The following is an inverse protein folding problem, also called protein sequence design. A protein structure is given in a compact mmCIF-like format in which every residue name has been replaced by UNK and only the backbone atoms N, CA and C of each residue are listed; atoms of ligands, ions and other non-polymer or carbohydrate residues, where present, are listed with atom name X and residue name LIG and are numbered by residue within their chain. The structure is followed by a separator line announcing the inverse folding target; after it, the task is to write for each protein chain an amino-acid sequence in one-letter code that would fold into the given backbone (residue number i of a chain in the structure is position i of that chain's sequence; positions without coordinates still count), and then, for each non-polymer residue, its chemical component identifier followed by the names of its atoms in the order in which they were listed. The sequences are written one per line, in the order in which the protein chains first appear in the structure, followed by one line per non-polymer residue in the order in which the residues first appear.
data_IF_898233276309
#
_entry.id   IF_898233276309
#
_cell.length_a   1.000
_cell.length_b   1.000
_cell.length_c   1.000
_cell.angle_alpha   90.00
_cell.angle_beta   90.00
_cell.angle_gamma   90.00
#
_symmetry.space_group_name_H-M   'P 1'
#
loop_
_entity.id
_entity.type
_entity.pdbx_description
1 polymer ?
#
# COMPACT_ATOMS: atom_id res chain seq x y z
N UNK A 1 -2.50 30.45 -25.76
CA UNK A 1 -1.29 30.69 -24.67
C UNK A 1 -1.04 29.03 -24.57
N UNK A 2 -0.06 28.70 -25.41
CA UNK A 2 0.55 27.30 -24.49
C UNK A 2 0.98 27.22 -22.95
N UNK A 3 0.47 26.65 -22.30
CA UNK A 3 0.83 26.61 -21.10
C UNK A 3 1.97 25.69 -21.40
N UNK A 4 3.44 26.06 -20.83
CA UNK A 4 4.24 25.71 -20.60
C UNK A 4 4.48 24.78 -19.29
N UNK A 5 4.37 22.86 -19.81
CA UNK A 5 4.33 21.92 -18.72
C UNK A 5 5.16 22.06 -17.93
N UNK A 6 5.47 22.74 -16.69
CA UNK A 6 6.89 22.89 -16.24
C UNK A 6 6.56 20.73 -16.04
N UNK A 7 8.20 20.79 -16.90
CA UNK A 7 8.94 19.08 -16.21
C UNK A 7 9.98 19.39 -15.66
N UNK A 8 9.31 19.69 -14.68
CA UNK A 8 11.16 20.14 -13.57
C UNK A 8 11.32 18.89 -12.69
N UNK A 9 12.11 18.56 -12.77
CA UNK A 9 12.35 17.39 -11.75
C UNK A 9 12.37 17.93 -10.38
N UNK A 10 12.03 17.00 -8.79
CA UNK A 10 12.06 17.10 -7.78
C UNK A 10 13.37 16.26 -6.79
N UNK A 11 14.17 16.60 -6.30
CA UNK A 11 14.73 15.71 -5.06
C UNK A 11 13.83 15.96 -4.10
N UNK A 12 13.83 14.08 -3.44
CA UNK A 12 13.23 13.92 -2.06
C UNK A 12 14.27 14.09 -0.93
N UNK A 13 14.10 14.82 -0.49
CA UNK A 13 15.66 14.50 1.02
C UNK A 13 14.94 13.70 1.89
N UNK A 14 15.18 12.09 1.93
CA UNK A 14 14.21 11.20 3.50
C UNK A 14 14.78 11.96 4.71
N UNK A 15 13.61 11.72 5.56
CA UNK A 15 13.66 12.58 7.19
C UNK A 15 13.67 11.25 7.76
N UNK A 16 14.10 10.42 7.71
CA UNK A 16 14.50 8.62 8.43
C UNK A 16 14.50 7.20 7.67
N UNK A 17 14.26 6.55 8.09
CA UNK A 17 14.35 4.94 7.63
C UNK A 17 13.02 4.06 8.46
N UNK A 18 12.57 3.18 8.06
CA UNK A 18 11.65 2.34 8.37
C UNK A 18 12.57 1.48 9.21
N UNK A 19 12.94 0.96 10.53
CA UNK A 19 13.25 -0.50 11.10
C UNK A 19 12.14 -1.35 10.95
N UNK A 20 11.58 -2.38 10.42
CA UNK A 20 10.54 -3.48 10.15
C UNK A 20 11.25 -5.00 10.38
N UNK A 21 10.56 -6.12 10.29
CA UNK A 21 10.17 -7.27 10.22
C UNK A 21 10.87 -7.51 9.04
N UNK A 22 10.38 -7.27 7.54
CA UNK A 22 10.27 -7.44 6.85
C UNK A 22 11.38 -6.70 5.54
N UNK A 23 12.34 -7.99 5.31
CA UNK A 23 13.43 -7.38 3.79
C UNK A 23 12.90 -7.64 2.62
N UNK A 24 11.66 -8.60 2.26
CA UNK A 24 11.21 -8.54 0.64
C UNK A 24 9.73 -8.53 0.82
N UNK A 25 9.44 -8.15 -0.45
CA UNK A 25 7.37 -8.21 -0.44
C UNK A 25 7.26 -9.54 -0.16
N UNK A 26 8.05 -10.59 -0.08
CA UNK A 26 7.24 -11.93 0.03
C UNK A 26 6.91 -12.42 1.51
N UNK A 27 7.66 -11.42 2.11
CA UNK A 27 7.50 -11.60 3.95
C UNK A 27 6.15 -10.83 4.20
N UNK A 28 5.44 -9.20 3.45
CA UNK A 28 4.68 -8.51 3.72
C UNK A 28 3.35 -9.26 4.00
N UNK A 29 2.87 -9.55 5.26
CA UNK A 29 1.65 -10.55 4.60
C UNK A 29 0.17 -9.45 4.61
N UNK A 30 -0.12 -9.72 3.45
CA UNK A 30 -1.42 -9.32 3.21
C UNK A 30 -2.56 -9.51 3.50
N UNK A 31 -3.60 -8.32 3.67
CA UNK A 31 -4.73 -8.77 4.70
C UNK A 31 -5.59 -8.57 3.17
N UNK A 32 -6.93 -9.46 3.86
CA UNK A 32 -7.83 -9.47 5.02
C UNK A 32 -7.23 -10.96 6.00
N UNK A 33 -6.77 -10.74 6.43
CA UNK A 33 -6.32 -12.45 7.63
C UNK A 33 -5.90 -12.20 8.81
N UNK A 34 -5.73 -13.17 9.43
CA UNK A 34 -5.43 -13.02 11.20
C UNK A 34 -3.36 -12.67 11.22
N UNK A 35 -3.05 -11.47 11.52
CA UNK A 35 -1.75 -11.36 11.14
C UNK A 35 -1.62 -11.10 9.99
N UNK A 36 -2.24 -10.20 9.23
CA UNK A 36 -2.37 -9.36 8.32
C UNK A 36 -0.84 -7.94 8.52
N UNK A 37 -0.45 -7.26 7.72
CA UNK A 37 0.87 -5.73 8.41
C UNK A 37 0.21 -5.27 9.24
N UNK A 38 -0.75 -5.14 9.37
CA UNK A 38 -2.03 -4.07 10.24
C UNK A 38 -1.80 -4.36 11.57
N UNK A 39 -1.18 -5.87 11.95
CA UNK A 39 -0.98 -6.26 13.59
C UNK A 39 0.64 -6.23 13.99
N UNK A 40 1.53 -5.93 12.70
CA UNK A 40 2.84 -5.56 12.73
C UNK A 40 3.05 -4.06 13.49
N UNK A 41 4.41 -4.50 14.58
CA UNK A 41 4.58 -3.18 15.14
C UNK A 41 5.88 -2.94 14.16
N UNK A 42 6.08 -1.56 13.84
CA UNK A 42 7.47 -1.23 13.04
C UNK A 42 8.11 -0.03 14.31
N UNK A 43 9.60 0.35 13.83
CA UNK A 43 9.89 1.86 14.16
C UNK A 43 10.06 2.14 13.58
N UNK A 44 9.80 3.53 13.21
CA UNK A 44 10.19 4.70 12.05
C UNK A 44 11.30 5.61 13.09
N UNK A 45 12.64 5.16 12.39
CA UNK A 45 13.84 6.37 13.20
C UNK A 45 14.46 7.55 12.13
N UNK A 46 13.62 8.58 12.46
CA UNK A 46 13.73 9.62 12.18
C UNK A 46 15.29 10.31 12.50
N UNK A 47 16.24 11.09 11.36
CA UNK A 47 17.30 12.08 11.50
C UNK A 47 17.34 12.41 12.49
N UNK A 48 18.53 13.21 13.49
CA UNK A 48 18.72 13.88 14.04
C UNK A 48 18.34 15.10 14.14
N UNK A 49 18.08 15.94 13.15
CA UNK A 49 17.83 17.21 12.36
C UNK A 49 15.87 17.12 12.31
N UNK A 50 15.93 16.04 12.41
CA UNK A 50 13.56 15.85 12.23
C UNK A 50 13.74 15.86 13.46
N UNK A 51 13.99 14.87 14.48
CA UNK A 51 13.70 14.13 15.90
C UNK A 51 12.79 14.77 16.61
N UNK A 52 12.80 16.69 17.01
CA UNK A 52 12.04 17.21 17.60
C UNK A 52 11.25 17.91 16.36
N UNK A 53 10.95 17.33 15.64
CA UNK A 53 9.94 17.40 14.86
C UNK A 53 8.52 17.14 15.19
N UNK A 54 8.69 15.60 15.68
CA UNK A 54 7.52 15.08 16.27
C UNK A 54 6.82 15.54 17.64
N UNK A 55 7.57 16.36 17.86
CA UNK A 55 6.43 16.96 19.38
C UNK A 55 5.05 17.01 19.04
N UNK A 56 4.57 16.67 19.82
CA UNK A 56 3.02 16.97 19.75
C UNK A 56 1.98 15.95 19.15
N UNK A 57 2.40 14.85 18.70
CA UNK A 57 1.95 13.14 18.35
C UNK A 57 1.09 12.92 19.24
N UNK A 58 1.62 12.97 20.43
CA UNK A 58 0.73 12.38 21.65
C UNK A 58 -0.78 13.09 21.76
N UNK A 59 -1.47 13.81 20.97
CA UNK A 59 -2.37 14.26 20.44
C UNK A 59 -3.31 13.59 19.56
N UNK A 60 -2.54 12.37 18.58
CA UNK A 60 -3.09 11.71 18.09
C UNK A 60 -3.33 10.25 17.94
N UNK A 61 -4.33 9.14 17.71
CA UNK A 61 -3.90 7.77 17.32
C UNK A 61 -3.46 7.12 16.27
N UNK A 62 -3.79 8.01 15.19
CA UNK A 62 -3.29 7.71 14.03
C UNK A 62 -2.46 8.66 13.20
N UNK A 63 -1.36 8.63 12.50
CA UNK A 63 -0.64 9.03 11.64
C UNK A 63 -0.53 8.82 9.99
N UNK A 64 -0.42 9.19 9.16
CA UNK A 64 -0.24 9.38 7.56
C UNK A 64 1.10 9.01 7.40
N UNK A 65 2.41 7.93 6.90
CA UNK A 65 3.83 7.87 6.50
C UNK A 65 3.37 7.80 5.06
N UNK A 66 4.26 9.21 4.64
CA UNK A 66 4.65 8.73 3.40
C UNK A 66 5.94 8.08 3.50
N UNK A 67 6.20 7.15 2.48
CA UNK A 67 7.81 6.49 2.19
C UNK A 67 8.54 6.33 0.77
N UNK A 68 9.37 5.97 0.43
CA UNK A 68 9.86 5.99 -0.62
C UNK A 68 10.27 4.39 -0.74
N UNK A 69 9.40 3.89 -1.83
CA UNK A 69 9.64 1.94 -2.15
C UNK A 69 10.85 1.42 -2.93
N UNK A 70 11.53 1.92 -1.67
CA UNK A 70 13.58 2.11 -2.65
C UNK A 70 13.13 0.72 -3.09
N UNK A 71 12.93 -0.55 -3.33
CA UNK A 71 13.20 -1.86 -3.45
C UNK A 71 11.93 -1.92 -4.86
N UNK A 72 10.83 -1.27 -4.93
CA UNK A 72 10.15 -1.46 -6.10
C UNK A 72 10.24 -1.93 -7.12
N UNK A 73 11.65 -1.94 -8.10
CA UNK A 73 11.71 -2.68 -8.92
C UNK A 73 12.41 -4.14 -8.67
N UNK A 74 12.55 -4.69 -7.77
CA UNK A 74 12.21 -5.65 -7.45
C UNK A 74 10.91 -6.91 -6.91
N UNK A 75 9.81 -6.02 -6.92
CA UNK A 75 8.50 -6.30 -6.83
C UNK A 75 7.63 -7.16 -7.94
N UNK A 76 7.61 -8.56 -8.14
CA UNK A 76 6.57 -9.17 -8.92
C UNK A 76 5.79 -9.57 -8.67
N UNK A 77 4.86 -9.45 -8.91
CA UNK A 77 2.64 -9.71 -9.24
C UNK A 77 3.02 -11.04 -8.42
N UNK A 78 2.21 -11.35 -7.50
CA UNK A 78 2.42 -12.79 -6.71
C UNK A 78 1.58 -13.87 -7.86
N UNK A 79 1.83 -14.95 -8.14
CA UNK A 79 1.40 -15.78 -8.88
C UNK A 79 -0.14 -16.09 -9.32
N UNK A 80 -0.50 -15.99 -8.15
CA UNK A 80 -2.73 -15.97 -8.12
C UNK A 80 -2.66 -14.94 -9.38
N UNK A 81 -2.14 -13.96 -9.66
CA UNK A 81 -2.63 -12.54 -10.43
C UNK A 81 -2.17 -13.09 -12.01
N UNK A 82 -1.28 -13.91 -11.94
CA UNK A 82 -0.65 -13.98 -13.36
C UNK A 82 -1.57 -14.39 -14.92
N UNK A 83 -2.67 -14.69 -14.53
CA UNK A 83 -3.37 -15.13 -15.52
C UNK A 83 -3.37 -14.33 -16.62
N UNK A 84 -3.09 -12.86 -17.15
CA UNK A 84 -3.18 -12.14 -17.61
C UNK A 84 -3.19 -12.44 -19.10
N UNK A 85 -2.29 -13.05 -19.87
CA UNK A 85 -1.50 -13.01 -21.25
C UNK A 85 -1.98 -13.56 -22.31
N UNK A 86 -2.91 -14.73 -21.78
CA UNK A 86 -2.76 -16.15 -23.01
C UNK A 86 -4.37 -16.36 -23.55
N UNK A 87 -5.26 -15.57 -22.91
CA UNK A 87 -6.88 -16.29 -23.20
C UNK A 87 -7.56 -15.03 -23.82
N UNK A 88 -7.01 -13.70 -23.36
CA UNK A 88 -7.71 -12.68 -23.69
C UNK A 88 -7.67 -12.07 -25.58
N UNK A 89 -6.48 -12.22 -26.07
CA UNK A 89 -6.54 -12.84 -27.58
C UNK A 89 -7.37 -13.58 -28.61
N UNK A 90 -7.97 -14.79 -27.83
CA UNK A 90 -8.09 -15.78 -28.43
C UNK A 90 -10.04 -15.68 -28.67
N UNK A 91 -10.74 -14.59 -27.37
CA UNK A 91 -11.59 -14.43 -27.60
C UNK A 91 -12.59 -13.28 -28.57
N UNK A 92 -11.74 -12.88 -29.29
CA UNK A 92 -12.26 -12.11 -30.29
C UNK A 92 -12.36 -12.00 -31.75
N UNK A 93 -12.59 -13.40 -32.22
CA UNK A 93 -12.50 -14.29 -32.87
C UNK A 93 -13.47 -15.75 -33.07
N UNK A 94 -14.58 -15.89 -32.34
CA UNK A 94 -14.95 -17.12 -32.28
C UNK A 94 -16.54 -16.72 -31.05
N UNK A 95 -17.33 -17.06 -32.16
CA UNK A 95 -19.01 -16.89 -31.74
C UNK A 95 -19.54 -17.53 -30.44
N UNK A 96 -20.79 -17.18 -29.96
CA UNK A 96 -21.58 -17.69 -29.96
C UNK A 96 -22.06 -18.51 -28.51
N UNK A 97 -23.16 -18.33 -27.51
CA UNK A 97 -23.96 -18.92 -27.11
C UNK A 97 -23.69 -20.41 -26.08
N UNK A 98 -24.64 -19.95 -24.88
CA UNK A 98 -24.83 -20.80 -23.95
C UNK A 98 -24.45 -21.95 -23.35
N UNK A 99 -24.15 -21.28 -21.82
CA UNK A 99 -24.47 -22.63 -20.91
C UNK A 99 -23.14 -22.68 -19.73
N UNK A 100 -23.71 -22.61 -18.38
CA UNK A 100 -22.81 -23.04 -17.45
C UNK A 100 -22.11 -22.18 -16.65
N UNK A 101 -22.48 -22.27 -14.86
CA UNK A 101 -21.86 -21.59 -13.45
C UNK A 101 -20.70 -21.93 -13.95
N UNK A 102 -19.75 -20.86 -12.87
CA UNK A 102 -18.74 -21.54 -12.06
C UNK A 102 -17.07 -21.89 -13.43
N UNK A 103 -16.03 -20.30 -13.15
CA UNK A 103 -15.35 -20.25 -11.90
C UNK A 103 -14.59 -19.09 -10.98
N UNK A 104 -14.72 -18.51 -10.51
CA UNK A 104 -14.29 -16.93 -10.27
C UNK A 104 -12.72 -16.87 -10.67
N UNK A 105 -12.63 -15.94 -10.99
CA UNK A 105 -11.77 -14.99 -10.97
C UNK A 105 -11.80 -13.99 -10.67
N UNK A 106 -11.27 -13.40 -10.00
CA UNK A 106 -11.72 -11.74 -8.65
C UNK A 106 -9.97 -10.85 -9.52
N UNK A 107 -10.10 -11.73 -10.72
CA UNK A 107 -8.89 -10.31 -11.81
C UNK A 107 -8.89 -9.26 -12.16
N UNK A 108 -8.22 -8.60 -11.74
CA UNK A 108 -8.04 -6.77 -12.14
C UNK A 108 -8.07 -7.01 -13.90
N UNK A 109 -9.17 -6.10 -13.96
CA UNK A 109 -9.47 -6.09 -15.87
C UNK A 109 -8.28 -5.32 -16.39
N UNK A 110 -7.70 -6.01 -17.48
CA UNK A 110 -6.99 -5.53 -18.44
C UNK A 110 -6.31 -4.19 -18.82
N UNK A 111 -7.76 -3.22 -18.78
CA UNK A 111 -7.93 -2.21 -18.97
C UNK A 111 -7.00 -1.29 -17.17
N UNK A 112 -7.17 -1.95 -16.31
CA UNK A 112 -6.52 -1.38 -15.22
C UNK A 112 -5.18 -1.26 -15.06
N UNK A 113 -4.38 0.25 -14.87
CA UNK A 113 -3.23 0.75 -15.13
C UNK A 113 -2.90 0.85 -13.48
N UNK A 114 -1.63 1.36 -13.70
CA UNK A 114 -1.14 1.60 -12.37
C UNK A 114 -1.44 2.95 -11.33
N UNK A 115 -2.28 3.75 -11.83
CA UNK A 115 -2.65 5.26 -11.20
C UNK A 115 -3.89 4.28 -10.80
N UNK A 116 -4.73 3.42 -11.06
CA UNK A 116 -6.10 3.16 -10.82
C UNK A 116 -6.07 1.57 -9.12
N UNK A 117 -4.74 1.78 -8.93
CA UNK A 117 -4.27 0.51 -7.83
C UNK A 117 -3.16 1.17 -6.92
N UNK A 118 -2.95 0.45 -6.27
CA UNK A 118 -1.69 0.58 -5.37
C UNK A 118 -0.60 -0.70 -4.93
N UNK A 119 0.01 -0.48 -6.12
CA UNK A 119 0.83 -1.74 -6.74
C UNK A 119 2.45 -0.53 -6.42
N UNK A 120 3.08 -1.15 -6.11
CA UNK A 120 4.32 -1.00 -5.68
C UNK A 120 5.07 -0.13 -6.72
N UNK A 121 5.30 -0.78 -8.01
CA UNK A 121 6.13 -0.52 -9.07
C UNK A 121 5.10 0.81 -9.76
N UNK A 122 5.66 2.10 -9.86
CA UNK A 122 4.94 3.61 -10.18
C UNK A 122 5.73 4.00 -10.51
N UNK A 123 5.60 5.43 -11.78
CA UNK A 123 6.68 6.54 -11.93
C UNK A 123 7.28 6.74 -10.73
N UNK A 124 6.51 7.31 -9.44
CA UNK A 124 6.92 7.86 -8.26
C UNK A 124 6.72 6.37 -7.55
N UNK A 125 7.65 5.97 -6.78
CA UNK A 125 7.59 4.75 -5.79
C UNK A 125 7.15 5.57 -4.28
N UNK A 126 5.88 6.19 -4.47
CA UNK A 126 5.47 6.71 -3.06
C UNK A 126 4.72 5.92 -2.46
N UNK A 127 5.15 5.13 -0.78
CA UNK A 127 4.25 4.59 -0.49
C UNK A 127 3.13 5.24 0.18
N UNK A 128 2.05 5.09 1.26
CA UNK A 128 1.06 5.90 2.01
C UNK A 128 0.83 5.17 3.18
N UNK A 129 1.01 4.31 4.09
CA UNK A 129 0.40 4.21 5.22
C UNK A 129 -0.43 4.76 6.32
N UNK A 130 -2.19 4.67 6.51
CA UNK A 130 -2.54 4.89 7.56
C UNK A 130 -2.07 3.83 8.85
N UNK A 131 -1.42 4.57 9.75
CA UNK A 131 -1.07 3.52 11.22
C UNK A 131 -1.22 4.13 12.08
N UNK A 132 -1.56 3.15 13.23
CA UNK A 132 -1.61 3.42 14.63
C UNK A 132 -0.14 4.01 15.32
N UNK A 133 -0.70 5.01 16.02
CA UNK A 133 0.46 5.62 16.92
C UNK A 133 0.54 4.66 18.26
N UNK A 134 1.88 4.33 18.38
CA UNK A 134 1.82 3.34 19.88
C UNK A 134 2.87 4.21 20.42
N UNK A 135 3.92 4.82 20.10
CA UNK A 135 4.78 5.62 21.17
C UNK A 135 5.71 6.20 20.07
N UNK A 136 6.39 7.35 20.80
CA UNK A 136 7.38 8.31 20.37
C UNK A 136 8.33 9.12 21.39
N UNK A 137 9.22 9.30 20.89
CA UNK A 137 10.06 10.30 21.96
C UNK A 137 11.57 11.24 20.60
N UNK A 138 10.61 12.31 21.15
CA UNK A 138 11.25 13.46 20.13
C UNK A 138 12.49 14.02 20.93
N UNK A 139 13.55 13.00 21.73
CA UNK A 139 14.94 12.97 22.21
C UNK A 139 15.68 11.96 21.11
N UNK A 140 14.91 10.85 21.03
CA UNK A 140 15.98 9.88 19.80
C UNK A 140 15.48 9.54 18.40
N UNK A 141 14.08 10.87 18.18
CA UNK A 141 13.95 10.89 16.55
C UNK A 141 12.90 9.23 16.78
N UNK A 142 12.66 8.34 17.48
CA UNK A 142 12.18 7.20 17.12
C UNK A 142 10.20 7.38 17.52
N UNK A 143 9.81 6.83 16.26
CA UNK A 143 8.11 6.54 16.10
C UNK A 143 7.81 5.04 16.33
N UNK A 144 7.07 4.35 17.56
CA UNK A 144 6.50 2.80 17.28
C UNK A 144 5.22 3.24 16.49
N UNK A 145 4.72 2.45 15.72
CA UNK A 145 3.65 2.36 15.01
C UNK A 145 3.32 0.95 14.88
N UNK A 146 1.90 0.65 14.30
CA UNK A 146 1.39 -0.95 14.18
C UNK A 146 0.63 -0.42 12.92
N UNK A 147 0.69 -1.30 12.30
CA UNK A 147 -0.17 -1.37 10.61
C UNK A 147 0.92 -0.50 9.51
N UNK A 148 2.15 -1.06 9.44
CA UNK A 148 3.32 -0.02 8.70
C UNK A 148 3.53 -1.11 7.68
N UNK A 149 3.29 -1.76 6.27
CA UNK A 149 3.71 -2.60 5.44
C UNK A 149 4.90 -2.17 4.58
N UNK A 150 5.92 -1.75 4.78
CA UNK A 150 6.97 -1.06 4.45
C UNK A 150 8.22 -2.00 4.59
N UNK A 151 9.04 -2.60 4.13
CA UNK A 151 10.57 -3.48 4.02
C UNK A 151 10.95 -2.55 5.12
N UNK A 152 12.24 -2.91 5.88
CA UNK A 152 13.34 -2.88 6.38
C UNK A 152 14.50 -2.00 5.43
N UNK A 153 14.43 -0.81 5.98
CA UNK A 153 15.44 0.96 5.56
C UNK A 153 14.85 1.42 4.59
N UNK A 154 13.59 0.99 4.71
CA UNK A 154 12.30 2.20 3.87
C UNK A 154 12.92 3.32 4.29
N UNK A 155 13.24 3.99 3.36
CA UNK A 155 13.55 6.08 3.02
C UNK A 155 11.69 6.50 3.78
N UNK A 156 11.62 7.25 4.98
CA UNK A 156 10.48 8.35 4.90
C UNK A 156 10.68 9.22 4.59
N UNK A 157 9.87 9.65 3.67
CA UNK A 157 9.59 11.52 3.15
C UNK A 157 8.43 12.30 4.02
N UNK A 158 7.80 12.07 4.68
CA UNK A 158 6.99 12.41 5.56
C UNK A 158 5.82 11.82 6.48
N UNK A 159 5.62 12.77 7.63
CA UNK A 159 4.89 11.97 8.58
C UNK A 159 3.45 13.34 8.82
N UNK A 160 2.17 12.86 8.84
CA UNK A 160 1.12 13.84 8.84
C UNK A 160 0.41 13.13 9.85
N UNK A 161 -0.64 13.72 10.81
CA UNK A 161 -1.50 13.41 11.74
C UNK A 161 -2.80 13.27 10.45
N UNK A 162 -3.30 11.99 10.84
CA UNK A 162 -4.86 11.54 10.16
C UNK A 162 -6.09 11.89 10.94
N UNK A 163 -6.77 13.12 9.86
CA UNK A 163 -7.60 13.99 10.76
C UNK A 163 -9.00 13.60 10.32
N UNK A 164 -9.81 12.66 10.79
CA UNK A 164 -11.10 11.72 10.42
C UNK A 164 -11.99 12.70 9.23
N UNK A 165 -12.37 14.27 9.84
CA UNK A 165 -12.81 14.96 9.30
C UNK A 165 -12.62 15.30 7.70
N UNK A 166 -10.87 15.15 7.06
CA UNK A 166 -10.21 15.42 6.41
C UNK A 166 -9.99 13.83 5.66
N UNK A 167 -9.72 12.78 6.07
CA UNK A 167 -8.96 11.74 5.31
C UNK A 167 -10.33 10.64 5.32
N UNK A 168 -11.35 10.65 5.76
CA UNK A 168 -12.25 9.58 6.55
C UNK A 168 -13.33 9.85 5.34
N UNK A 169 -14.02 9.47 4.11
CA UNK A 169 -14.69 9.57 3.73
C UNK A 169 -15.90 8.14 3.16
N UNK A 170 -17.23 7.90 4.31
CA UNK A 170 -17.37 6.63 4.73
C UNK A 170 -18.18 5.95 3.28
N UNK A 171 -18.63 7.45 2.62
CA UNK A 171 -19.29 6.91 1.62
C UNK A 171 -18.90 6.21 0.21
N UNK A 172 -17.06 6.22 0.62
CA UNK A 172 -16.44 6.27 -0.83
C UNK A 172 -16.57 4.39 -1.39
N UNK A 173 -16.68 4.52 -2.16
CA UNK A 173 -17.63 2.88 -3.28
C UNK A 173 -16.01 2.30 -4.09
N UNK A 174 -16.33 0.57 -3.81
CA UNK A 174 -15.02 0.33 -4.82
C UNK A 174 -15.43 -0.23 -6.18
N UNK A 175 -14.96 0.06 -7.35
CA UNK A 175 -14.71 -1.18 -7.88
C UNK A 175 -15.44 -2.70 -7.94
N UNK A 176 -16.56 -3.41 -8.75
CA UNK A 176 -17.18 -4.48 -8.25
C UNK A 176 -15.74 -5.81 -7.73
N UNK A 177 -14.97 -5.78 -8.62
CA UNK A 177 -13.34 -6.46 -8.74
C UNK A 177 -12.64 -6.24 -7.85
N UNK A 178 -12.93 -5.14 -7.21
CA UNK A 178 -11.52 -4.51 -5.80
C UNK A 178 -12.30 -5.46 -4.71
N UNK A 179 -13.55 -5.04 -4.21
CA UNK A 179 -14.35 -5.82 -3.34
C UNK A 179 -14.81 -7.24 -3.66
N UNK A 180 -14.65 -7.73 -4.58
CA UNK A 180 -15.00 -9.17 -4.68
C UNK A 180 -13.54 -10.18 -4.50
N UNK A 181 -12.10 -9.18 -4.80
CA UNK A 181 -10.77 -9.74 -4.28
C UNK A 181 -10.65 -9.33 -2.11
N UNK A 182 -11.12 -8.69 -1.94
CA UNK A 182 -11.44 -8.35 -0.65
C UNK A 182 -11.83 -9.63 0.23
N UNK A 183 -13.23 -9.78 -0.17
CA UNK A 183 -14.30 -10.36 0.37
C UNK A 183 -14.00 -11.66 0.26
N UNK A 184 -12.75 -12.33 -0.92
CA UNK A 184 -12.55 -13.93 -1.15
C UNK A 184 -11.06 -14.01 -0.69
N UNK A 185 -10.75 -13.26 0.06
CA UNK A 185 -9.08 -12.96 1.05
C UNK A 185 -10.22 -12.94 2.25
N UNK A 186 -10.80 -12.31 2.75
CA UNK A 186 -11.64 -12.85 4.12
C UNK A 186 -12.32 -14.09 4.46
N UNK A 187 -12.57 -14.95 3.30
CA UNK A 187 -13.43 -16.13 3.14
C UNK A 187 -12.92 -17.57 3.31
N UNK A 188 -11.31 -17.11 2.43
CA UNK A 188 -10.21 -18.23 3.15
C UNK A 188 -9.87 -18.64 4.15
N UNK A 189 -9.98 -17.25 5.47
CA UNK A 189 -9.36 -17.28 6.79
C UNK A 189 -10.69 -18.01 7.43
N UNK A 190 -11.88 -17.86 7.30
CA UNK A 190 -13.21 -18.52 8.06
C UNK A 190 -13.15 -20.19 7.65
N UNK A 191 -12.55 -20.59 6.73
CA UNK A 191 -12.12 -22.25 7.04
C UNK A 191 -11.27 -22.98 7.52
N UNK A 192 -10.41 -22.27 7.68
CA UNK A 192 -9.21 -23.14 8.23
C UNK A 192 -9.10 -22.67 9.75
N UNK A 193 -10.33 -22.90 10.61
CA UNK A 193 -10.51 -22.52 11.82
C UNK A 193 -11.66 -23.75 12.83
#
# INVERSE_FOLDING_TARGET
MTQETHRESFALHPIGQIESGYHSFGEVPHPPGNGGWNEDISTIALYPEHAGKISGLDGYSHIIILFWIHKSGEWKMPAHDHHHDSQDRRDHHQHNHNQGLSHSHSHKPAHVKVFATRMPVRPNPIGLSVVKLMDFSPESGSVIVKGLDALNGTPILDIKPYIPDFDSYPEASLPEWVGKRLREHQQMHTEDR
#
